data_IF_755331667375
#
_entry.id   IF_755331667375
#
_cell.length_a   1.000
_cell.length_b   1.000
_cell.length_c   1.000
_cell.angle_alpha   90.00
_cell.angle_beta   90.00
_cell.angle_gamma   90.00
#
_symmetry.space_group_name_H-M   'P 1'
#
loop_
_entity.id
_entity.type
_entity.pdbx_description
1 polymer ?
#
# COMPACT_ATOMS: atom_id res chain seq x y z
N UNK A 1 20.00 -3.03 -8.61
CA UNK A 1 19.93 -2.43 -7.48
C UNK A 1 20.04 -0.83 -7.68
N UNK A 2 19.32 0.27 -7.14
CA UNK A 2 18.97 1.89 -6.90
C UNK A 2 19.38 2.58 -5.90
N UNK A 3 19.40 3.73 -5.80
CA UNK A 3 20.04 4.39 -4.67
C UNK A 3 18.85 5.69 -5.10
N UNK A 4 18.28 6.21 -3.75
CA UNK A 4 17.23 7.17 -3.28
C UNK A 4 17.95 8.29 -3.74
N UNK A 5 19.26 8.48 -3.53
CA UNK A 5 20.16 9.58 -3.52
C UNK A 5 20.67 10.18 -4.83
N UNK A 6 20.49 9.25 -5.52
CA UNK A 6 20.96 9.18 -7.37
C UNK A 6 20.12 8.55 -8.30
N UNK A 7 19.07 8.01 -7.72
CA UNK A 7 17.44 7.74 -8.50
C UNK A 7 17.23 8.71 -9.94
N UNK A 8 17.51 8.34 -10.88
CA UNK A 8 17.58 8.98 -12.26
C UNK A 8 16.19 8.40 -13.43
N UNK A 9 15.76 9.41 -14.08
CA UNK A 9 14.43 9.22 -15.03
C UNK A 9 15.16 7.95 -15.90
N UNK A 10 16.11 7.78 -15.73
CA UNK A 10 16.79 6.48 -16.75
C UNK A 10 16.46 5.20 -15.76
N UNK A 11 16.98 5.13 -14.53
CA UNK A 11 16.60 4.25 -13.45
C UNK A 11 15.33 3.50 -13.20
N UNK A 12 14.55 4.61 -13.74
CA UNK A 12 12.91 4.89 -13.65
C UNK A 12 12.35 3.85 -14.35
N UNK A 13 13.06 4.14 -15.81
CA UNK A 13 12.26 3.35 -16.88
C UNK A 13 12.82 1.84 -16.32
N UNK A 14 13.88 1.59 -15.77
CA UNK A 14 14.89 0.34 -16.03
C UNK A 14 14.09 -0.46 -14.76
N UNK A 15 14.03 0.37 -13.60
CA UNK A 15 13.50 -0.32 -12.67
C UNK A 15 11.59 -0.65 -12.90
N UNK A 16 10.58 0.58 -13.51
CA UNK A 16 9.90 -0.31 -14.48
C UNK A 16 9.38 -1.08 -15.42
N UNK A 17 10.68 -1.49 -16.18
CA UNK A 17 10.97 -2.98 -16.46
C UNK A 17 10.72 -3.96 -15.89
N UNK A 18 11.58 -3.91 -14.89
CA UNK A 18 12.02 -4.95 -13.68
C UNK A 18 10.51 -5.47 -12.96
N UNK A 19 9.72 -4.36 -12.65
CA UNK A 19 9.15 -3.97 -11.88
C UNK A 19 7.51 -5.00 -12.64
N UNK A 20 7.92 -5.32 -13.89
CA UNK A 20 6.98 -5.40 -14.77
C UNK A 20 6.32 -6.53 -15.37
N UNK A 21 7.90 -7.45 -15.22
CA UNK A 21 8.17 -9.21 -14.64
C UNK A 21 7.94 -9.73 -13.14
N UNK A 22 7.56 -8.69 -12.58
CA UNK A 22 7.23 -9.59 -11.48
C UNK A 22 5.57 -10.19 -11.38
N UNK A 23 5.57 -10.64 -10.52
CA UNK A 23 3.77 -11.24 -10.39
C UNK A 23 3.32 -12.41 -11.86
N UNK A 24 4.27 -13.00 -12.75
CA UNK A 24 4.01 -13.46 -13.78
C UNK A 24 3.58 -14.75 -13.19
N UNK A 25 4.14 -15.65 -11.91
CA UNK A 25 3.52 -17.21 -12.06
C UNK A 25 2.71 -16.36 -10.54
N UNK A 26 1.80 -15.24 -10.27
CA UNK A 26 1.23 -15.31 -8.99
C UNK A 26 0.06 -15.56 -9.47
N UNK A 27 -0.71 -16.36 -8.24
CA UNK A 27 -2.16 -16.48 -8.44
C UNK A 27 -3.19 -15.06 -7.75
N UNK A 28 -3.16 -14.57 -7.32
CA UNK A 28 -3.24 -13.59 -6.59
C UNK A 28 -2.49 -12.03 -6.62
N UNK A 29 -3.61 -10.87 -6.10
CA UNK A 29 -2.89 -9.59 -5.89
C UNK A 29 -1.94 -9.62 -4.80
N UNK A 30 -2.45 -9.87 -4.02
CA UNK A 30 -1.60 -10.42 -2.59
C UNK A 30 -0.11 -10.95 -2.55
N UNK A 31 -0.01 -11.88 -3.46
CA UNK A 31 1.15 -12.80 -4.22
C UNK A 31 1.84 -11.78 -5.04
N UNK A 32 1.39 -11.04 -5.74
CA UNK A 32 1.96 -10.77 -6.98
C UNK A 32 2.35 -9.07 -5.70
N UNK A 33 1.72 -8.71 -4.91
CA UNK A 33 2.05 -7.36 -4.68
C UNK A 33 3.12 -8.27 -3.26
N UNK A 34 3.43 -8.88 -3.25
CA UNK A 34 4.15 -9.54 -2.20
C UNK A 34 5.53 -9.24 -2.94
N UNK A 35 6.06 -10.15 -4.32
CA UNK A 35 7.03 -9.65 -4.76
C UNK A 35 7.48 -8.37 -5.06
N UNK A 36 6.57 -7.23 -5.37
CA UNK A 36 6.48 -5.36 -5.70
C UNK A 36 7.57 -5.29 -4.39
N UNK A 37 7.01 -5.49 -3.33
CA UNK A 37 7.21 -4.96 -1.61
C UNK A 37 8.76 -5.34 -1.36
N UNK A 38 9.19 -7.06 -1.76
CA UNK A 38 10.02 -7.84 -1.96
C UNK A 38 10.93 -6.65 -2.73
N UNK A 39 11.06 -6.38 -4.14
CA UNK A 39 11.73 -6.19 -4.72
C UNK A 39 12.33 -5.00 -4.79
N UNK A 40 11.23 -3.54 -3.71
CA UNK A 40 11.60 -2.05 -3.28
C UNK A 40 12.61 -2.29 -2.25
N UNK A 41 12.41 -3.49 -1.51
CA UNK A 41 12.90 -3.41 -0.34
C UNK A 41 14.26 -3.87 0.00
N UNK A 42 14.22 -4.54 -1.12
CA UNK A 42 15.68 -5.41 -1.96
C UNK A 42 16.62 -4.81 -2.49
N UNK A 43 15.73 -4.14 -3.51
CA UNK A 43 16.75 -3.45 -4.79
C UNK A 43 17.32 -2.11 -4.38
N UNK A 44 16.73 -1.58 -3.18
CA UNK A 44 16.84 0.11 -2.88
C UNK A 44 18.15 0.44 -1.87
N UNK A 45 19.13 0.79 -2.10
CA UNK A 45 20.08 0.02 -1.00
C UNK A 45 21.14 1.83 -0.75
N UNK A 46 21.86 1.63 0.31
CA UNK A 46 22.80 2.86 0.30
C UNK A 46 23.94 2.55 -0.37
N UNK A 47 24.75 3.46 -1.05
CA UNK A 47 25.85 3.03 -1.91
C UNK A 47 26.67 2.86 -1.26
N UNK A 48 27.36 3.56 -0.05
CA UNK A 48 28.37 3.72 0.56
C UNK A 48 28.24 2.21 1.89
N UNK A 49 27.27 1.98 2.09
CA UNK A 49 27.38 1.25 3.48
C UNK A 49 27.14 -0.63 3.04
N UNK A 50 26.19 -0.36 1.56
CA UNK A 50 25.83 -1.24 0.72
C UNK A 50 24.18 -1.78 1.74
N UNK A 51 24.02 -1.35 2.14
CA UNK A 51 22.24 -1.84 3.30
C UNK A 51 21.64 -1.11 2.88
N UNK A 52 20.26 -2.02 2.83
CA UNK A 52 19.23 -1.16 2.55
C UNK A 52 18.53 -0.50 2.84
N UNK A 53 18.48 0.58 1.82
CA UNK A 53 17.92 2.12 2.21
C UNK A 53 16.25 2.04 3.00
N UNK A 54 15.93 1.22 2.52
CA UNK A 54 14.53 0.73 3.10
C UNK A 54 14.02 0.18 4.72
N UNK A 55 13.46 0.42 5.31
CA UNK A 55 13.15 0.17 6.50
C UNK A 55 11.91 -0.64 6.39
N UNK A 56 10.69 0.09 5.38
CA UNK A 56 9.42 -1.11 5.65
C UNK A 56 8.91 -0.34 4.47
N UNK A 57 8.44 -1.40 3.09
CA UNK A 57 7.93 -1.20 1.94
C UNK A 57 6.26 -1.74 2.46
N UNK A 58 5.35 -1.05 2.22
CA UNK A 58 3.95 -1.26 2.23
C UNK A 58 3.19 -1.30 0.95
N UNK A 59 2.02 -2.42 0.84
CA UNK A 59 1.33 -1.89 0.22
C UNK A 59 -0.35 -2.16 0.45
N UNK A 60 -0.97 -1.01 0.08
CA UNK A 60 -2.11 -1.18 0.46
C UNK A 60 -2.94 -0.61 -0.69
N UNK A 61 -4.06 -1.33 -0.21
CA UNK A 61 -5.77 -1.04 -1.64
C UNK A 61 -6.92 -0.82 -0.95
N UNK A 62 -7.72 0.34 -1.27
CA UNK A 62 -8.83 -0.16 -0.97
C UNK A 62 -9.99 -1.01 -1.30
N UNK A 63 -10.63 -1.63 -0.64
CA UNK A 63 -11.11 -3.00 -0.81
C UNK A 63 -12.35 -2.98 -0.01
N UNK A 64 -14.10 -3.69 -0.83
CA UNK A 64 -14.85 -3.99 -0.02
C UNK A 64 -14.76 -4.59 1.19
N UNK A 65 -15.67 -3.45 2.59
CA UNK A 65 -15.60 -4.09 3.72
C UNK A 65 -16.54 -5.78 3.53
N UNK A 66 -17.48 -5.96 2.36
CA UNK A 66 -17.87 -7.49 2.68
C UNK A 66 -17.64 -8.34 1.74
N UNK A 67 -16.15 -7.99 1.12
CA UNK A 67 -15.32 -9.24 0.42
C UNK A 67 -14.29 -9.74 1.22
N UNK A 68 -14.17 -8.37 2.61
CA UNK A 68 -12.74 -9.28 3.94
C UNK A 68 -12.96 -10.47 3.91
N UNK A 69 -11.84 -10.96 4.12
CA UNK A 69 -11.83 -12.26 5.29
C UNK A 69 -12.09 -11.95 6.63
N UNK A 70 -12.54 -13.00 7.62
CA UNK A 70 -13.37 -12.98 8.67
C UNK A 70 -12.17 -12.34 9.77
N UNK A 71 -10.97 -12.28 9.57
CA UNK A 71 -9.93 -11.67 10.18
C UNK A 71 -10.01 -10.26 9.84
N UNK A 72 -9.96 -10.32 8.74
CA UNK A 72 -9.93 -8.50 8.38
C UNK A 72 -11.07 -7.41 8.72
N UNK A 73 -12.18 -8.54 8.55
CA UNK A 73 -13.60 -7.73 9.29
C UNK A 73 -13.41 -8.01 10.75
N UNK A 74 -13.13 -8.73 11.41
CA UNK A 74 -12.86 -8.44 13.09
C UNK A 74 -12.01 -7.47 13.45
N UNK A 75 -11.12 -6.78 12.91
CA UNK A 75 -9.67 -6.73 12.50
C UNK A 75 -10.80 -5.23 12.16
N UNK A 76 -11.29 -4.66 11.58
CA UNK A 76 -11.73 -3.50 10.85
C UNK A 76 -13.19 -3.13 11.78
N UNK A 77 -13.51 -4.06 12.79
CA UNK A 77 -14.58 -3.87 13.26
C UNK A 77 -14.43 -3.24 14.56
N UNK A 78 -12.83 -3.55 15.14
CA UNK A 78 -12.69 -3.38 16.29
C UNK A 78 -12.00 -1.61 16.26
N UNK A 79 -11.58 -1.11 14.79
CA UNK A 79 -11.46 0.54 14.91
C UNK A 79 -12.59 0.59 14.24
N UNK A 80 -13.63 0.70 13.99
CA UNK A 80 -15.25 1.46 13.72
C UNK A 80 -15.58 1.59 15.11
N UNK A 81 -16.26 2.71 15.07
CA UNK A 81 -16.90 3.29 15.80
C UNK A 81 -18.36 1.95 16.04
N UNK A 82 -19.02 2.16 17.58
CA UNK A 82 -20.39 1.09 17.49
C UNK A 82 -21.21 1.70 16.66
N UNK A 83 -21.24 3.12 16.23
CA UNK A 83 -22.62 3.91 16.05
C UNK A 83 -22.82 3.73 13.99
N UNK A 84 -21.64 2.67 13.78
CA UNK A 84 -22.07 3.11 12.11
C UNK A 84 -22.57 1.06 11.64
N UNK A 85 -23.71 1.20 11.55
CA UNK A 85 -23.99 -0.45 11.42
C UNK A 85 -24.21 -0.37 9.87
N UNK A 86 -23.01 0.56 9.29
CA UNK A 86 -23.39 0.69 7.86
C UNK A 86 -22.32 -0.57 7.40
N UNK A 87 -22.86 -1.50 6.94
CA UNK A 87 -21.81 -2.62 6.10
C UNK A 87 -21.39 -2.55 4.93
N UNK A 88 -21.68 -1.30 4.25
CA UNK A 88 -21.25 -0.69 2.53
C UNK A 88 -20.20 0.64 2.74
N UNK A 89 -18.98 0.39 3.22
CA UNK A 89 -17.69 0.57 3.02
C UNK A 89 -16.54 -0.08 2.85
N UNK A 90 -15.63 1.45 1.78
CA UNK A 90 -14.22 0.24 1.84
C UNK A 90 -13.66 0.36 3.23
N UNK A 91 -12.28 -0.52 3.31
CA UNK A 91 -11.44 -0.36 3.67
C UNK A 91 -9.73 -0.05 3.27
N UNK A 92 -9.00 0.43 3.33
CA UNK A 92 -7.69 0.55 3.61
C UNK A 92 -7.32 -0.98 3.91
N UNK A 93 -6.88 -1.40 2.89
CA UNK A 93 -6.48 -2.71 3.05
C UNK A 93 -4.94 -3.10 2.96
N UNK A 94 -3.94 -3.30 3.88
CA UNK A 94 -2.78 -4.10 3.78
C UNK A 94 -2.40 -5.44 2.73
N UNK A 95 -2.12 -5.34 1.75
CA UNK A 95 -1.89 -6.22 0.60
C UNK A 95 -1.04 -7.30 0.92
N UNK A 96 0.49 -6.17 1.28
CA UNK A 96 1.96 -7.08 1.27
C UNK A 96 2.54 -5.80 2.35
N UNK A 97 3.46 -6.49 2.94
CA UNK A 97 4.40 -5.64 3.56
C UNK A 97 5.62 -6.37 3.79
N UNK A 98 6.42 -5.43 3.61
CA UNK A 98 8.35 -5.96 3.92
C UNK A 98 9.27 -5.05 4.75
N UNK A 99 9.96 -5.68 5.82
CA UNK A 99 10.89 -4.79 6.14
C UNK A 99 11.83 -5.11 7.22
N UNK A 100 12.71 -4.62 7.94
CA UNK A 100 13.29 -4.82 8.91
C UNK A 100 13.53 -5.30 9.79
N UNK A 101 12.04 -5.99 10.08
CA UNK A 101 11.59 -6.39 11.48
C UNK A 101 11.33 -7.94 10.96
N UNK A 102 11.21 -8.89 11.73
CA UNK A 102 11.17 -10.25 10.82
C UNK A 102 9.32 -10.64 10.50
N UNK A 103 8.67 -9.56 12.17
CA UNK A 103 6.96 -9.63 12.37
C UNK A 103 6.55 -8.77 11.21
N UNK A 104 7.84 -7.86 10.18
CA UNK A 104 7.20 -6.81 9.67
C UNK A 104 6.80 -7.63 8.17
N UNK A 105 7.52 -8.82 7.66
CA UNK A 105 7.21 -9.51 6.71
C UNK A 105 5.97 -10.34 6.35
N UNK A 106 4.84 -10.33 7.18
CA UNK A 106 3.79 -10.62 6.98
C UNK A 106 2.54 -9.96 7.57
N UNK A 107 1.78 -9.54 6.44
CA UNK A 107 0.08 -8.98 6.62
C UNK A 107 -0.18 -9.07 8.12
N UNK A 108 -0.46 -10.49 8.01
CA UNK A 108 -0.80 -10.75 9.17
C UNK A 108 -0.68 -10.71 10.74
N UNK A 109 0.68 -10.21 10.61
CA UNK A 109 1.52 -9.76 12.06
C UNK A 109 1.33 -8.56 12.05
N UNK A 110 1.05 -7.52 11.15
CA UNK A 110 0.79 -6.24 11.11
C UNK A 110 -0.42 -5.82 12.23
N UNK A 111 0.54 -4.90 13.42
CA UNK A 111 -0.40 -4.49 14.44
C UNK A 111 -0.97 -2.71 13.78
N UNK A 112 -2.67 -2.40 14.34
CA UNK A 112 -2.78 -0.93 13.77
C UNK A 112 -2.95 -0.93 12.12
N UNK A 113 -2.44 -1.86 11.52
CA UNK A 113 -2.71 -1.27 10.12
C UNK A 113 -3.10 -2.89 9.19
N UNK A 114 -4.02 -3.32 9.05
CA UNK A 114 -4.55 -4.14 8.51
C UNK A 114 -5.40 -4.57 7.87
N UNK A 115 -6.74 -3.78 8.40
CA UNK A 115 -7.74 -2.91 7.36
C UNK A 115 -8.41 -1.92 7.87
N UNK A 116 -8.18 -0.65 7.33
CA UNK A 116 -8.10 0.89 7.87
C UNK A 116 -9.42 0.55 7.66
N UNK A 117 -10.96 0.83 8.39
CA UNK A 117 -12.60 1.45 7.96
C UNK A 117 -12.47 2.84 7.67
N UNK A 118 -12.88 3.18 6.27
CA UNK A 118 -12.97 4.27 5.51
C UNK A 118 -14.30 4.32 5.44
N UNK A 119 -15.13 4.25 7.12
CA UNK A 119 -17.04 4.56 7.13
C UNK A 119 -17.34 6.27 6.57
N UNK A 120 -16.36 7.35 6.77
CA UNK A 120 -16.46 8.44 6.63
C UNK A 120 -15.79 9.47 6.65
N UNK A 121 -15.81 10.32 5.68
CA UNK A 121 -14.92 11.73 5.23
C UNK A 121 -14.16 11.92 7.04
N UNK A 122 -15.01 12.40 8.16
CA UNK A 122 -14.77 12.51 9.29
C UNK A 122 -13.30 11.76 9.94
N UNK A 123 -13.30 10.23 9.82
CA UNK A 123 -12.61 9.47 9.87
C UNK A 123 -11.50 9.55 9.49
N UNK A 124 -11.53 9.64 8.55
CA UNK A 124 -10.51 9.64 7.09
C UNK A 124 -9.40 10.92 7.69
N UNK A 125 -10.13 11.74 8.04
CA UNK A 125 -9.80 13.32 8.35
C UNK A 125 -9.06 12.91 9.63
N UNK A 126 -9.07 12.46 10.47
CA UNK A 126 -8.02 11.97 11.67
C UNK A 126 -6.92 11.01 11.55
N UNK A 127 -6.96 10.62 10.52
CA UNK A 127 -5.80 9.90 10.24
C UNK A 127 -4.66 11.04 9.41
N UNK A 128 -3.58 11.34 10.18
CA UNK A 128 -2.70 12.35 9.33
C UNK A 128 -2.29 11.98 8.25
N UNK A 129 -1.40 10.88 8.04
CA UNK A 129 -0.46 9.80 7.17
C UNK A 129 -2.03 9.60 6.30
N UNK A 130 -3.03 9.53 6.86
CA UNK A 130 -4.07 8.72 5.03
C UNK A 130 -4.14 10.14 4.72
N UNK A 131 -5.29 11.60 5.34
CA UNK A 131 -5.58 12.52 4.80
C UNK A 131 -4.37 13.13 3.85
N UNK A 132 -3.06 13.31 4.69
CA UNK A 132 -1.83 13.90 3.58
C UNK A 132 -1.88 13.01 2.20
N UNK A 133 -2.15 11.51 2.32
CA UNK A 133 -1.55 10.76 1.58
C UNK A 133 -2.56 11.11 0.09
N UNK A 134 -4.44 10.90 0.86
CA UNK A 134 -4.87 11.47 -0.51
C UNK A 134 -4.86 12.81 -1.38
N UNK A 135 -4.64 13.74 -0.15
CA UNK A 135 -4.52 15.13 -0.70
C UNK A 135 -3.18 15.30 -1.94
N UNK A 136 -2.12 14.52 -1.30
CA UNK A 136 -1.54 14.63 -2.52
C UNK A 136 -1.08 13.73 -3.91
N UNK A 137 -2.19 13.21 -3.75
CA UNK A 137 -2.49 12.23 -4.44
C UNK A 137 -3.44 12.94 -5.59
N UNK A 138 -4.00 13.83 -5.12
CA UNK A 138 -4.40 14.74 -6.37
C UNK A 138 -6.33 13.65 -6.01
N UNK A 139 -6.94 13.06 -4.74
CA UNK A 139 -7.79 12.32 -5.10
C UNK A 139 -8.69 13.06 -3.93
N UNK A 140 -9.89 13.08 -4.42
CA UNK A 140 -11.20 13.58 -2.94
C UNK A 140 -11.45 12.41 -2.18
N UNK A 141 -11.62 12.78 -1.69
CA UNK A 141 -11.78 11.92 -0.29
C UNK A 141 -12.99 11.31 -0.13
N UNK A 142 -14.08 11.50 -1.14
CA UNK A 142 -15.63 10.97 -1.65
C UNK A 142 -15.10 9.68 -2.57
N UNK A 143 -14.46 10.20 -3.49
CA UNK A 143 -13.52 9.21 -4.49
C UNK A 143 -12.76 7.46 -4.19
N UNK A 144 -12.45 7.75 -3.04
CA UNK A 144 -11.73 7.19 -2.13
C UNK A 144 -12.89 6.41 -1.25
N UNK A 145 -13.65 7.29 -0.53
CA UNK A 145 -14.58 6.19 -0.09
C UNK A 145 -16.15 5.44 -0.55
N UNK A 146 -16.34 6.51 -1.82
CA UNK A 146 -17.44 6.15 -2.26
C UNK A 146 -17.05 6.90 -4.13
N UNK A 147 -16.85 5.57 -4.92
CA UNK A 147 -16.15 5.93 -6.29
C UNK A 147 -17.44 6.36 -7.23
N UNK A 148 -17.29 7.52 -7.68
CA UNK A 148 -18.24 7.88 -8.91
C UNK A 148 -18.29 7.07 -10.05
N UNK A 149 -18.96 6.01 -10.50
CA UNK A 149 -18.74 5.26 -11.94
C UNK A 149 -18.27 6.09 -12.89
N UNK A 150 -18.92 7.48 -13.27
CA UNK A 150 -18.62 8.23 -14.26
C UNK A 150 -17.07 8.96 -14.32
N UNK A 151 -16.10 8.82 -12.98
CA UNK A 151 -15.29 9.48 -12.98
C UNK A 151 -13.81 8.63 -12.64
N UNK A 152 -14.37 7.40 -12.55
CA UNK A 152 -13.26 6.24 -12.50
C UNK A 152 -12.71 5.99 -13.74
N UNK A 153 -13.22 5.88 -14.95
CA UNK A 153 -12.19 6.06 -16.05
C UNK A 153 -11.53 7.12 -16.10
N UNK A 154 -11.38 7.87 -16.79
CA UNK A 154 -10.54 9.43 -16.14
C UNK A 154 -9.44 9.17 -15.60
N UNK A 155 -10.19 8.56 -14.05
CA UNK A 155 -8.78 8.97 -13.46
C UNK A 155 -7.78 7.82 -13.08
N UNK A 156 -8.95 6.68 -13.84
CA UNK A 156 -8.03 4.98 -14.07
C UNK A 156 -6.92 5.29 -14.93
N UNK A 157 -7.36 6.16 -15.92
CA UNK A 157 -6.46 6.53 -17.27
C UNK A 157 -5.12 7.22 -16.83
N UNK A 158 -5.45 8.60 -15.92
CA UNK A 158 -4.15 9.84 -15.57
C UNK A 158 -4.22 10.09 -14.40
N UNK A 159 -4.16 9.35 -13.36
CA UNK A 159 -4.25 9.61 -11.95
C UNK A 159 -2.69 8.49 -11.74
N UNK A 160 -2.08 8.88 -11.33
CA UNK A 160 -0.41 8.52 -11.36
C UNK A 160 0.08 9.78 -10.25
N UNK A 161 0.05 9.67 -9.13
CA UNK A 161 0.25 10.16 -8.34
C UNK A 161 1.08 9.81 -6.76
N UNK A 162 2.19 10.66 -6.44
CA UNK A 162 3.29 11.00 -5.31
C UNK A 162 3.04 11.38 -3.96
N UNK A 163 3.07 11.04 -2.96
CA UNK A 163 2.91 11.36 -1.54
C UNK A 163 4.15 11.55 -1.25
N UNK A 164 4.91 12.69 -0.85
CA UNK A 164 5.95 12.65 -0.36
C UNK A 164 6.08 13.42 1.44
N UNK A 165 7.38 12.60 2.41
CA UNK A 165 7.12 13.28 3.36
C UNK A 165 8.81 13.64 3.33
N UNK A 166 9.53 14.58 3.11
CA UNK A 166 11.15 15.00 3.00
C UNK A 166 11.71 14.51 4.05
N UNK A 167 11.05 15.39 5.50
CA UNK A 167 11.37 14.80 6.64
C UNK A 167 10.56 14.21 7.63
N UNK A 168 10.91 13.05 7.91
CA UNK A 168 10.26 11.97 8.79
C UNK A 168 10.20 12.06 10.47
N UNK A 169 11.50 12.73 11.05
CA UNK A 169 11.82 13.12 12.10
C UNK A 169 10.76 14.61 12.56
N UNK A 170 10.08 14.25 13.35
CA UNK A 170 9.09 15.43 14.15
C UNK A 170 7.86 15.71 13.52
N UNK A 171 7.80 14.78 11.89
CA UNK A 171 6.59 15.37 11.09
C UNK A 171 5.26 14.48 11.93
N UNK A 172 4.26 16.02 11.61
CA UNK A 172 2.96 15.81 12.34
C UNK A 172 2.13 14.61 11.36
N UNK A 173 2.52 14.55 10.47
CA UNK A 173 2.07 13.36 9.64
C UNK A 173 2.73 11.72 9.95
N UNK A 174 2.97 11.73 11.13
CA UNK A 174 3.73 10.78 11.52
C UNK A 174 3.32 10.34 12.75
N UNK A 175 2.77 10.36 13.13
CA UNK A 175 2.03 9.96 14.95
C UNK A 175 3.49 9.12 15.43
N UNK A 176 3.97 7.75 15.08
CA UNK A 176 4.74 6.81 15.07
C UNK A 176 6.33 7.58 15.51
N UNK A 177 6.38 8.21 16.10
CA UNK A 177 7.91 9.32 16.54
C UNK A 177 8.39 8.38 17.27
N UNK A 178 8.45 7.85 18.55
CA UNK A 178 9.02 7.30 19.20
C UNK A 178 9.23 5.64 18.94
N UNK A 179 8.25 5.09 18.67
CA UNK A 179 8.21 3.61 18.16
C UNK A 179 9.01 2.88 16.89
N UNK A 180 8.84 4.59 15.70
CA UNK A 180 9.41 3.87 14.70
C UNK A 180 10.15 4.51 14.03
N UNK A 181 9.43 5.69 13.83
CA UNK A 181 10.89 6.64 13.02
C UNK A 181 12.10 7.16 13.65
N UNK A 182 12.28 7.36 15.22
CA UNK A 182 13.40 7.75 15.97
C UNK A 182 14.51 6.28 15.84
N UNK A 183 13.37 5.01 16.35
CA UNK A 183 14.27 4.10 16.43
C UNK A 183 15.12 3.71 15.27
N UNK A 184 14.05 3.38 14.04
CA UNK A 184 14.80 2.91 12.64
C UNK A 184 15.34 3.80 11.56
N UNK A 185 15.77 5.17 12.67
CA UNK A 185 15.80 6.52 11.98
C UNK A 185 15.48 6.89 10.35
N UNK A 186 14.26 6.28 10.36
CA UNK A 186 13.38 6.81 9.51
C UNK A 186 13.60 8.60 8.66
N UNK A 187 14.23 8.63 7.71
CA UNK A 187 14.40 10.34 7.42
C UNK A 187 13.28 10.51 6.26
N UNK A 188 13.26 9.39 5.52
CA UNK A 188 12.07 10.44 4.28
C UNK A 188 11.10 9.27 4.39
N UNK A 189 9.28 9.30 3.61
CA UNK A 189 8.91 8.61 3.37
C UNK A 189 8.12 8.69 1.87
N UNK A 190 7.80 7.89 1.20
CA UNK A 190 7.78 7.75 0.09
C UNK A 190 6.59 7.22 -0.71
N UNK A 191 5.45 7.56 -0.45
CA UNK A 191 4.31 7.09 -1.65
C UNK A 191 4.07 6.98 -2.55
N UNK A 192 3.70 6.10 -3.46
CA UNK A 192 2.95 6.81 -5.02
C UNK A 192 2.09 5.41 -5.40
N UNK A 193 1.07 5.67 -6.20
CA UNK A 193 -0.07 4.71 -6.51
C UNK A 193 -1.19 5.41 -7.53
N UNK A 194 -1.87 4.43 -7.91
CA UNK A 194 -2.89 5.39 -8.21
C UNK A 194 -4.77 4.40 -8.68
N UNK A 195 -5.39 4.60 -9.23
CA UNK A 195 -6.74 4.26 -9.21
C UNK A 195 -6.64 2.91 -9.93
N UNK A 196 -7.48 1.92 -9.75
CA UNK A 196 -8.14 0.40 -10.74
C UNK A 196 -9.20 0.83 -11.31
N UNK A 197 -9.06 0.11 -12.68
CA UNK A 197 -10.89 -0.04 -12.89
C UNK A 197 -11.68 -0.06 -12.45
N UNK A 198 -11.51 -0.55 -11.14
CA UNK A 198 -12.96 -0.98 -10.12
C UNK A 198 -13.05 0.35 -9.78
N UNK A 199 -12.69 1.14 -9.69
CA UNK A 199 -12.26 2.67 -8.55
C UNK A 199 -11.79 2.17 -7.42
N UNK A 200 -10.70 1.41 -7.20
CA UNK A 200 -10.37 0.87 -6.22
C UNK A 200 -8.69 1.95 -6.02
N UNK A 201 -8.54 2.41 -5.01
CA UNK A 201 -7.29 3.05 -5.07
C UNK A 201 -6.16 1.91 -4.59
N UNK A 202 -4.97 1.95 -4.99
CA UNK A 202 -4.00 1.19 -4.55
C UNK A 202 -2.68 2.45 -4.16
N UNK A 203 -1.95 1.92 -3.45
CA UNK A 203 -0.83 2.86 -3.12
C UNK A 203 0.79 2.01 -2.42
N UNK A 204 1.99 2.17 -2.71
CA UNK A 204 3.13 1.52 -2.17
C UNK A 204 3.27 2.77 -1.43
N UNK A 205 4.01 2.42 -0.45
CA UNK A 205 4.48 3.09 0.54
C UNK A 205 5.55 2.70 1.15
N UNK A 206 6.91 3.22 1.10
CA UNK A 206 8.49 3.27 1.63
C UNK A 206 8.74 4.15 2.91
N UNK A 207 9.17 3.65 3.61
CA UNK A 207 9.51 4.50 5.14
C UNK A 207 11.10 3.95 4.53
N UNK A 208 11.87 5.11 4.38
CA UNK A 208 13.21 5.24 4.56
C UNK A 208 14.06 5.79 4.88
N UNK A 209 15.76 5.24 5.92
CA UNK A 209 16.22 5.60 6.29
C UNK A 209 17.17 6.39 5.47
N UNK A 210 17.12 6.90 3.99
CA UNK A 210 17.70 7.68 3.04
C UNK A 210 16.86 8.75 3.12
N UNK A 211 17.78 10.05 2.85
CA UNK A 211 16.85 11.20 2.21
C UNK A 211 15.96 10.77 1.36
N UNK A 212 15.40 11.42 0.54
CA UNK A 212 14.56 10.79 -0.69
C UNK A 212 14.30 12.37 -1.26
N UNK A 213 14.70 13.13 -2.08
CA UNK A 213 14.96 14.59 -2.93
C UNK A 213 13.32 14.51 -3.70
N UNK A 214 12.60 15.71 -4.01
CA UNK A 214 11.15 15.84 -4.46
C UNK A 214 11.32 15.41 -5.96
N UNK A 215 12.83 15.59 -6.74
CA UNK A 215 12.68 14.76 -8.12
C UNK A 215 12.90 13.54 -7.75
N UNK A 216 13.51 12.95 -7.35
CA UNK A 216 13.57 10.98 -7.15
C UNK A 216 12.33 11.34 -6.47
N UNK A 217 11.41 11.66 -5.82
CA UNK A 217 9.49 11.00 -5.52
C UNK A 217 9.27 11.11 -6.78
N UNK A 218 8.99 12.37 -7.52
CA UNK A 218 8.47 12.40 -8.50
C UNK A 218 8.77 11.43 -9.65
N UNK A 219 9.83 11.11 -9.98
CA UNK A 219 9.84 9.59 -10.91
C UNK A 219 9.22 8.44 -10.78
N UNK A 220 8.73 8.19 -9.43
CA UNK A 220 7.87 6.85 -8.66
C UNK A 220 6.55 7.60 -9.26
N UNK A 221 5.99 8.39 -9.85
CA UNK A 221 4.75 7.99 -10.55
C UNK A 221 4.60 7.65 -12.09
N UNK A 222 5.94 7.35 -12.12
CA UNK A 222 5.93 6.55 -13.59
C UNK A 222 5.89 5.05 -13.32
N UNK A 223 6.53 4.80 -12.03
CA UNK A 223 6.78 3.60 -11.30
C UNK A 223 4.91 3.19 -10.94
N UNK A 224 4.07 3.80 -10.18
CA UNK A 224 2.94 3.94 -10.14
C UNK A 224 1.85 2.95 -10.82
N UNK A 225 2.42 3.00 -12.63
CA UNK A 225 1.81 2.74 -13.90
C UNK A 225 2.13 1.64 -14.36
N UNK A 226 3.67 0.80 -13.58
CA UNK A 226 3.88 -0.15 -13.75
C UNK A 226 3.56 -1.26 -13.08
N UNK A 227 3.58 -0.91 -11.37
CA UNK A 227 2.64 -1.41 -10.57
C UNK A 227 1.62 -1.80 -10.70
N UNK A 228 0.74 -1.34 -11.26
CA UNK A 228 -0.96 -1.14 -11.52
C UNK A 228 -0.77 -2.00 -12.63
N UNK A 229 0.10 -2.65 -13.90
CA UNK A 229 0.06 -3.51 -14.63
C UNK A 229 -0.13 -4.39 -14.34
N UNK A 230 0.79 -4.90 -13.41
CA UNK A 230 1.39 -6.23 -12.43
C UNK A 230 0.07 -6.48 -11.73
N UNK A 231 -0.63 -5.25 -10.92
CA UNK A 231 -1.85 -6.28 -10.24
C UNK A 231 -2.90 -6.11 -11.00
N UNK A 232 -3.46 -5.40 -11.89
CA UNK A 232 -4.51 -5.43 -12.61
C UNK A 232 -5.22 -6.50 -12.78
N UNK A 233 -4.41 -7.84 -13.50
CA UNK A 233 -5.00 -9.13 -13.93
C UNK A 233 -5.52 -9.47 -12.73
N UNK A 234 -5.59 -9.15 -11.42
CA UNK A 234 -5.79 -9.84 -9.75
C UNK A 234 -6.72 -8.96 -9.68
N UNK A 235 -7.78 -8.26 -10.11
CA UNK A 235 -8.61 -7.42 -9.17
C UNK A 235 -9.69 -8.14 -8.78
N UNK A 236 -10.43 -9.45 -9.25
CA UNK A 236 -11.38 -10.26 -9.14
C UNK A 236 -10.55 -11.10 -8.02
N UNK A 237 -9.02 -11.75 -8.08
CA UNK A 237 -8.64 -12.76 -6.72
C UNK A 237 -7.42 -12.09 -6.10
N UNK A 238 -8.10 -11.21 -5.16
CA UNK A 238 -7.17 -9.97 -4.24
C UNK A 238 -6.14 -11.06 -2.89
N UNK A 239 -7.32 -11.94 -2.54
CA UNK A 239 -6.10 -13.34 -1.56
C UNK A 239 -6.57 -14.32 -1.77
N UNK A 240 -5.20 -15.05 -1.99
CA UNK A 240 -5.41 -16.22 -1.56
C UNK A 240 -6.27 -17.28 -1.03
N UNK A 241 -7.47 -18.00 -1.46
CA UNK A 241 -8.48 -18.57 -0.72
C UNK A 241 -7.36 -19.29 0.07
N UNK A 242 -7.92 -19.16 1.60
CA UNK A 242 -7.44 -20.04 2.90
C UNK A 242 -8.30 -20.73 2.24
N UNK A 243 -8.26 -22.07 1.97
CA UNK A 243 -9.16 -23.26 1.33
C UNK A 243 -10.33 -23.30 3.14
N UNK A 244 -11.10 -23.09 2.92
CA UNK A 244 -12.53 -23.40 4.04
C UNK A 244 -12.14 -24.80 4.16
N UNK A 245 -11.77 -25.31 5.10
CA UNK A 245 -11.61 -26.85 5.67
C UNK A 245 -13.38 -27.43 5.28
N UNK A 246 -13.73 -27.05 4.36
CA UNK A 246 -15.16 -28.06 4.27
C UNK A 246 -14.34 -29.37 4.40
N UNK A 247 -13.95 -29.65 5.71
CA UNK A 247 -14.30 -31.28 6.08
C UNK A 247 -15.75 -31.91 5.69
N UNK A 248 -15.89 -32.31 4.39
CA UNK A 248 -16.94 -33.05 4.22
C UNK A 248 -17.02 -34.05 5.34
N UNK A 249 -17.87 -33.48 5.89
CA UNK A 249 -19.08 -34.88 6.90
C UNK A 249 -18.75 -36.18 5.84
N UNK A 250 -17.92 -37.10 6.42
CA UNK A 250 -18.40 -38.82 5.30
C UNK A 250 -19.51 -38.76 6.31
N UNK A 251 -20.78 -38.93 5.64
CA UNK A 251 -21.60 -40.11 6.06
C UNK A 251 -21.04 -41.56 5.63
N UNK A 252 -20.81 -42.21 6.39
CA UNK A 252 -20.82 -43.59 6.10
C UNK A 252 -20.72 -44.82 7.21
N UNK A 253 -21.85 -45.25 7.79
CA UNK A 253 -22.39 -46.01 8.27
C UNK A 253 -22.44 -46.49 9.28
#
# INVERSE_FOLDING_TARGET
>A
MYDFLNFTTVDAVRCGREIRSLGSNALSMEEATNEIVHFFYDNFIEKHSETKSCVLVRLFKTHDYTALDDNLKTFAQKLSDKADNVRDFKCFTLLSTCGVNAEWNSRRNSIGHQAIPLTSISVVEKIPMMRNLIKQMGLEINTVINPDPKIIMDLSQNTFSVFHIPEALGSPYIPAQKEFVIPYKVRSVLGFGGVLPSGNVFVVIVFSKTPIAVETANCFATLALNVKMVILPFEEAVFVGDSGGNEHVAEGK
#
